data_IF_832873609477
#
_entry.id   IF_832873609477
#
_cell.length_a   1.000
_cell.length_b   1.000
_cell.length_c   1.000
_cell.angle_alpha   90.00
_cell.angle_beta   90.00
_cell.angle_gamma   90.00
#
_symmetry.space_group_name_H-M   'P 1'
#
loop_
_entity.id
_entity.type
_entity.pdbx_description
1 polymer ?
#
# COMPACT_ATOMS: atom_id res chain seq x y z
N UNK A 1 -22.72 -0.33 -20.74
CA UNK A 1 -21.62 -1.34 -19.92
C UNK A 1 -20.26 -0.72 -19.44
N UNK A 2 -20.31 -1.18 -18.08
CA UNK A 2 -19.46 -0.52 -17.86
C UNK A 2 -18.22 -1.68 -17.55
N UNK A 3 -16.86 -0.25 -18.19
CA UNK A 3 -15.59 -0.37 -18.88
C UNK A 3 -14.95 -1.80 -18.04
N UNK A 4 -14.11 -2.47 -18.80
CA UNK A 4 -13.45 -3.81 -18.67
C UNK A 4 -12.42 -2.56 -17.17
N UNK A 5 -11.77 -2.75 -15.97
CA UNK A 5 -10.85 -2.74 -15.42
C UNK A 5 -9.83 -3.52 -15.57
N UNK A 6 -8.38 -3.11 -15.40
CA UNK A 6 -7.27 -4.08 -15.67
C UNK A 6 -6.59 -4.02 -14.65
N UNK A 7 -6.52 -4.18 -12.97
CA UNK A 7 -5.84 -3.97 -11.93
C UNK A 7 -4.08 -3.75 -12.23
N UNK A 8 -3.86 -3.07 -11.96
CA UNK A 8 -2.28 -2.88 -11.93
C UNK A 8 -1.62 -2.46 -10.00
N UNK A 9 -0.40 -2.86 -10.32
CA UNK A 9 -0.03 -2.47 -9.06
C UNK A 9 1.40 -1.96 -9.23
N UNK A 10 2.16 -0.46 -8.46
CA UNK A 10 3.21 0.21 -9.52
C UNK A 10 3.85 0.61 -8.01
N UNK A 11 5.29 -0.20 -7.46
CA UNK A 11 6.07 0.42 -6.31
C UNK A 11 7.22 1.07 -6.57
N UNK A 12 7.49 2.56 -6.38
CA UNK A 12 8.82 3.06 -6.95
C UNK A 12 9.09 3.73 -5.00
N UNK A 13 10.12 3.58 -5.31
CA UNK A 13 11.23 3.98 -4.42
C UNK A 13 11.99 5.27 -4.93
N UNK A 14 12.98 5.91 -3.98
CA UNK A 14 13.22 7.68 -3.74
C UNK A 14 14.53 7.54 -5.18
N UNK A 15 15.50 6.05 -4.93
CA UNK A 15 15.84 6.18 -6.00
C UNK A 15 15.79 5.73 -7.56
N UNK A 16 14.61 5.58 -7.52
CA UNK A 16 13.53 5.54 -9.02
C UNK A 16 13.56 4.01 -9.27
N UNK A 17 13.76 3.42 -8.53
CA UNK A 17 13.69 1.53 -8.88
C UNK A 17 12.25 1.35 -8.92
N UNK A 18 11.54 0.45 -9.77
CA UNK A 18 10.15 0.65 -10.18
C UNK A 18 9.97 -1.14 -10.33
N UNK A 19 8.55 -1.55 -9.82
CA UNK A 19 8.11 -3.19 -9.52
C UNK A 19 6.71 -2.61 -10.41
N UNK A 20 6.24 -3.20 -11.17
CA UNK A 20 5.06 -3.09 -11.83
C UNK A 20 4.06 -4.64 -12.12
N UNK A 21 3.42 -4.53 -11.56
CA UNK A 21 2.66 -5.78 -12.25
C UNK A 21 0.79 -5.87 -12.47
N UNK A 22 0.48 -6.74 -13.52
CA UNK A 22 -0.82 -6.84 -13.93
C UNK A 22 -0.94 -8.28 -12.93
N UNK A 23 -2.14 -7.45 -11.93
CA UNK A 23 -2.99 -8.17 -10.99
C UNK A 23 -4.33 -9.08 -11.42
N UNK A 24 -4.60 -10.09 -11.23
CA UNK A 24 -5.74 -10.55 -11.21
C UNK A 24 -6.78 -9.98 -10.39
N UNK A 25 -6.94 -9.58 -9.61
CA UNK A 25 -7.69 -8.86 -8.53
C UNK A 25 -6.85 -8.22 -7.83
N UNK A 26 -7.58 -6.84 -7.03
CA UNK A 26 -6.77 -6.20 -5.84
C UNK A 26 -7.12 -7.23 -4.21
N UNK A 27 -7.00 -8.19 -4.68
CA UNK A 27 -7.57 -8.69 -2.83
C UNK A 27 -6.39 -9.09 -2.33
N UNK A 28 -6.59 -9.67 -1.30
CA UNK A 28 -5.24 -8.97 -0.22
C UNK A 28 -4.04 -9.97 -0.51
N UNK A 29 -4.26 -11.50 -1.17
CA UNK A 29 -3.26 -12.30 -1.39
C UNK A 29 -2.38 -11.47 -3.00
N UNK A 30 -3.22 -10.92 -3.46
CA UNK A 30 -2.51 -10.21 -5.10
C UNK A 30 -1.27 -9.40 -5.09
N UNK A 31 -2.34 -8.33 -3.94
CA UNK A 31 -1.30 -7.13 -3.40
C UNK A 31 -0.43 -7.85 -2.70
N UNK A 32 -0.62 -8.84 -1.33
CA UNK A 32 0.37 -8.75 -0.69
C UNK A 32 1.79 -10.10 -1.45
N UNK A 33 1.05 -10.71 -2.49
CA UNK A 33 2.46 -11.71 -3.24
C UNK A 33 3.30 -10.35 -4.02
N UNK A 34 2.89 -9.03 -4.15
CA UNK A 34 4.40 -7.85 -4.95
C UNK A 34 4.84 -7.06 -3.75
N UNK A 35 3.93 -6.75 -2.36
CA UNK A 35 4.38 -6.27 -1.66
C UNK A 35 5.57 -6.76 -0.72
N UNK A 36 5.70 -8.12 -0.65
CA UNK A 36 6.26 -9.01 0.64
C UNK A 36 7.79 -8.66 -0.16
N UNK A 37 8.05 -8.79 -1.47
CA UNK A 37 9.88 -8.98 -1.15
C UNK A 37 10.15 -7.53 -1.64
N UNK A 38 9.35 -6.61 -1.45
CA UNK A 38 9.89 -5.28 -1.97
C UNK A 38 9.83 -4.23 -0.72
N UNK A 39 9.18 -4.79 0.51
CA UNK A 39 9.08 -4.43 1.85
C UNK A 39 9.87 -4.71 2.51
N UNK A 40 10.88 -3.90 3.06
CA UNK A 40 11.98 -4.11 4.23
C UNK A 40 11.54 -4.32 5.44
N UNK A 41 11.35 -4.99 6.58
CA UNK A 41 11.04 -5.62 7.66
C UNK A 41 10.98 -4.13 8.50
N UNK A 42 12.02 -3.14 8.51
CA UNK A 42 12.55 -1.89 9.49
C UNK A 42 11.31 -0.98 8.76
N UNK A 43 10.55 -1.09 7.76
CA UNK A 43 9.24 -0.07 6.77
C UNK A 43 8.60 0.97 7.85
N UNK A 44 8.36 1.85 7.84
CA UNK A 44 7.09 2.32 7.80
C UNK A 44 5.67 1.79 6.73
N UNK A 45 4.49 1.08 6.98
CA UNK A 45 3.81 0.98 6.26
C UNK A 45 2.82 2.23 6.37
N UNK A 46 2.89 3.12 5.24
CA UNK A 46 1.30 4.27 5.30
C UNK A 46 0.29 4.27 4.01
N UNK A 47 -0.64 3.66 4.66
CA UNK A 47 -1.55 3.73 3.72
C UNK A 47 -2.97 4.06 3.68
N UNK A 48 -3.97 4.44 2.69
CA UNK A 48 -5.41 5.10 2.41
C UNK A 48 -6.36 4.38 3.28
N UNK A 49 -6.49 3.81 3.97
CA UNK A 49 -6.79 2.72 4.47
C UNK A 49 -7.50 1.69 4.37
N UNK A 50 -7.09 0.90 3.09
CA UNK A 50 -7.46 -0.10 2.45
C UNK A 50 -7.67 -1.01 3.41
N UNK A 51 -8.06 -2.17 3.83
CA UNK A 51 -8.35 -2.67 4.96
C UNK A 51 -7.41 -4.24 4.70
N UNK A 52 -6.93 -4.59 3.54
CA UNK A 52 -5.84 -5.83 3.00
C UNK A 52 -4.52 -4.89 3.40
N UNK A 53 -4.30 -3.89 3.69
CA UNK A 53 -3.10 -3.72 4.30
C UNK A 53 -2.89 -4.06 5.56
N UNK A 54 -3.46 -4.15 6.69
CA UNK A 54 -3.66 -4.83 7.87
C UNK A 54 -2.83 -6.23 8.12
N UNK A 55 -3.24 -6.85 7.04
CA UNK A 55 -3.19 -8.12 7.64
C UNK A 55 -1.37 -8.48 6.26
N UNK A 56 -1.33 -7.40 5.64
CA UNK A 56 -0.11 -7.38 4.85
C UNK A 56 1.42 -6.53 5.85
N UNK A 57 0.63 -5.62 6.75
CA UNK A 57 1.79 -5.16 7.22
C UNK A 57 2.04 -6.02 8.99
N UNK A 58 0.97 -6.87 9.49
CA UNK A 58 1.19 -7.79 10.33
C UNK A 58 1.91 -9.19 10.02
N UNK A 59 1.65 -9.65 8.83
CA UNK A 59 2.76 -10.76 8.16
C UNK A 59 4.06 -10.16 8.07
N UNK A 60 4.37 -8.86 7.92
CA UNK A 60 5.73 -8.26 7.25
C UNK A 60 6.31 -7.87 8.68
N UNK A 61 5.31 -7.82 9.67
CA UNK A 61 6.07 -7.11 10.66
C UNK A 61 6.28 -5.86 10.88
N UNK A 62 6.14 -4.90 9.90
CA UNK A 62 6.25 -3.19 9.41
C UNK A 62 5.02 -2.77 10.55
N UNK A 63 5.71 -1.38 11.31
CA UNK A 63 4.70 -0.11 11.40
C UNK A 63 3.83 0.11 10.55
N UNK A 64 2.55 0.10 11.03
CA UNK A 64 1.42 0.62 10.00
C UNK A 64 0.45 1.88 10.14
N UNK A 65 0.82 2.82 9.54
CA UNK A 65 -0.34 4.05 9.62
C UNK A 65 -1.36 4.36 8.95
N UNK A 66 -2.46 4.13 9.24
CA UNK A 66 -3.60 4.16 8.30
C UNK A 66 -4.16 5.90 8.56
N UNK A 67 -4.04 6.52 7.20
CA UNK A 67 -4.20 7.37 6.90
C UNK A 67 -5.75 7.71 6.51
N UNK A 68 -6.99 7.68 7.47
CA UNK A 68 -8.39 7.35 6.74
C UNK A 68 -8.70 8.81 6.20
N UNK A 69 -8.99 9.23 5.03
CA UNK A 69 -9.79 10.46 4.98
C UNK A 69 -10.93 10.62 5.20
N UNK A 70 -11.63 10.00 5.79
CA UNK A 70 -12.67 9.93 6.84
C UNK A 70 -12.72 11.46 7.45
N UNK A 71 -11.60 11.91 8.45
CA UNK A 71 -11.27 12.04 9.43
C UNK A 71 -10.67 13.60 9.28
N UNK A 72 -10.90 13.83 7.97
CA UNK A 72 -9.92 15.32 6.80
C UNK A 72 -7.82 15.71 7.47
N UNK A 73 -8.00 14.17 8.09
CA UNK A 73 -6.87 13.95 9.26
C UNK A 73 -5.85 13.24 8.12
N UNK A 74 -5.16 14.30 7.26
CA UNK A 74 -3.49 13.71 6.00
C UNK A 74 -2.31 13.86 6.62
N UNK A 75 -2.06 14.33 7.35
CA UNK A 75 -1.27 13.89 8.69
C UNK A 75 -1.23 13.16 9.91
N UNK A 76 -0.12 12.51 10.08
CA UNK A 76 -0.08 11.63 11.55
C UNK A 76 1.24 11.50 11.71
N UNK A 77 0.69 11.97 13.30
CA UNK A 77 1.97 12.32 14.40
C UNK A 77 3.18 13.21 13.66
N UNK A 78 2.36 14.03 12.87
CA UNK A 78 3.21 15.61 12.36
C UNK A 78 4.35 14.94 11.60
N UNK A 79 4.98 13.79 11.27
CA UNK A 79 5.94 13.02 9.99
C UNK A 79 5.35 12.13 9.30
N UNK A 80 3.39 11.61 9.08
CA UNK A 80 3.54 10.69 8.19
C UNK A 80 2.30 11.08 7.63
N UNK A 81 2.61 11.49 5.99
CA UNK A 81 1.60 12.09 4.90
C UNK A 81 1.24 11.17 4.14
N UNK A 82 0.01 11.20 3.24
CA UNK A 82 -0.16 11.20 2.51
C UNK A 82 -0.12 12.13 0.99
N UNK A 83 0.70 11.91 0.06
CA UNK A 83 0.62 13.18 -1.11
C UNK A 83 -0.30 12.49 -1.90
N UNK A 84 -1.79 13.38 -2.05
CA UNK A 84 -2.82 13.47 -3.11
C UNK A 84 -2.77 14.15 -4.14
#
# INVERSE_FOLDING_TARGET
GKPLQVPIIMVLDRAGNMVHKVIENNTRENIEAVLTPVISADSVLCTDGNISYIGIAKKLNVDHKRLINLDNQRVIEGVYHIQT
#
